data_IF_700743603272
#
_entry.id   IF_700743603272
#
_cell.length_a   1.000
_cell.length_b   1.000
_cell.length_c   1.000
_cell.angle_alpha   90.00
_cell.angle_beta   90.00
_cell.angle_gamma   90.00
#
_symmetry.space_group_name_H-M   'P 1'
#
loop_
_entity.id
_entity.type
_entity.pdbx_description
1 polymer ?
#
# COMPACT_ATOMS: atom_id res chain seq x y z
N UNK A 1 4.44 -19.08 7.50
CA UNK A 1 3.88 -18.15 6.65
C UNK A 1 4.16 -17.05 7.04
N UNK A 2 4.91 -16.27 5.91
CA UNK A 2 5.52 -14.41 5.63
C UNK A 2 4.54 -13.60 6.38
N UNK A 3 4.50 -12.85 7.33
CA UNK A 3 3.55 -11.84 8.90
C UNK A 3 3.46 -10.76 7.72
N UNK A 4 4.57 -10.49 6.87
CA UNK A 4 4.37 -9.35 5.94
C UNK A 4 2.92 -10.02 4.85
N UNK A 5 2.66 -10.52 4.15
CA UNK A 5 1.88 -10.94 3.62
C UNK A 5 0.43 -11.21 3.74
N UNK A 6 0.41 -11.66 5.47
CA UNK A 6 -0.46 -11.36 5.88
C UNK A 6 -0.89 -10.22 6.51
N UNK A 7 -0.54 -9.39 6.52
CA UNK A 7 -0.82 -7.88 6.96
C UNK A 7 -1.61 -7.25 5.86
N UNK A 8 -0.69 -7.39 4.60
CA UNK A 8 -0.71 -7.19 3.62
C UNK A 8 -2.19 -7.38 3.05
N UNK A 9 -2.89 -8.66 3.19
CA UNK A 9 -3.97 -9.48 3.29
C UNK A 9 -5.20 -8.71 4.10
N UNK A 10 -5.09 -8.14 4.68
CA UNK A 10 -6.14 -7.32 5.99
C UNK A 10 -6.53 -5.84 5.02
N UNK A 11 -5.68 -5.55 4.55
CA UNK A 11 -6.20 -4.18 3.87
C UNK A 11 -6.69 -4.07 2.70
N UNK A 12 -7.21 -3.07 2.58
CA UNK A 12 -8.48 -3.07 1.56
C UNK A 12 -7.99 -3.30 0.12
N UNK A 13 -8.84 -3.73 -0.68
CA UNK A 13 -8.43 -3.69 -1.91
C UNK A 13 -8.08 -2.04 -2.34
N UNK A 14 -8.08 -1.25 -2.54
CA UNK A 14 -7.84 0.14 -2.74
C UNK A 14 -5.92 0.29 -2.49
N UNK A 15 -5.95 0.22 -0.83
CA UNK A 15 -4.40 0.08 -0.57
C UNK A 15 -3.71 -1.33 -0.78
N UNK A 16 -4.19 -2.48 -1.00
CA UNK A 16 -3.41 -3.72 -1.91
C UNK A 16 -2.78 -3.31 -2.92
N UNK A 17 -3.99 -2.48 -4.24
CA UNK A 17 -3.54 -2.30 -5.11
C UNK A 17 -2.53 -1.15 -4.78
N UNK A 18 -2.48 0.35 -4.62
CA UNK A 18 -1.38 1.15 -4.61
C UNK A 18 -0.25 0.97 -4.18
N UNK A 19 0.15 -0.48 -3.00
CA UNK A 19 1.27 -1.01 -2.85
C UNK A 19 1.42 -2.25 -3.59
N UNK A 20 0.93 -2.34 -4.19
CA UNK A 20 1.17 -3.44 -4.80
C UNK A 20 2.20 -2.68 -6.91
N UNK A 21 1.86 -1.27 -6.78
CA UNK A 21 2.27 -0.65 -8.20
C UNK A 21 3.37 0.31 -7.67
N UNK A 22 3.32 0.35 -6.31
CA UNK A 22 4.42 1.53 -5.91
C UNK A 22 5.55 1.02 -5.07
N UNK A 23 5.24 -0.23 -4.07
CA UNK A 23 6.30 -0.91 -3.29
C UNK A 23 6.87 -2.08 -3.93
N UNK A 24 5.57 -2.65 -4.50
CA UNK A 24 5.97 -4.20 -5.43
C UNK A 24 6.56 -4.09 -6.66
N UNK A 25 6.23 -3.63 -7.52
CA UNK A 25 6.57 -2.99 -8.81
C UNK A 25 7.43 -1.62 -9.27
N UNK A 26 7.73 -0.84 -7.97
CA UNK A 26 8.68 0.24 -8.09
C UNK A 26 8.14 1.05 -8.38
N UNK A 27 7.04 1.25 -9.19
CA UNK A 27 6.55 2.79 -9.98
C UNK A 27 6.54 3.82 -9.06
N UNK A 28 6.96 4.42 -10.05
CA UNK A 28 6.86 6.35 -9.10
C UNK A 28 5.35 6.84 -9.08
N UNK A 29 5.04 7.61 -8.34
CA UNK A 29 3.04 8.21 -8.25
C UNK A 29 2.55 8.48 -9.82
N UNK A 30 3.53 8.97 -10.35
CA UNK A 30 3.03 8.86 -11.62
C UNK A 30 2.85 7.98 -12.67
N UNK A 31 3.53 7.00 -12.56
CA UNK A 31 3.75 6.10 -13.26
C UNK A 31 2.56 4.77 -12.54
N UNK A 32 2.27 5.31 -11.33
CA UNK A 32 0.74 4.45 -10.72
C UNK A 32 -0.32 5.09 -10.86
N UNK A 33 -0.11 6.35 -11.09
CA UNK A 33 -1.46 7.66 -11.85
C UNK A 33 -1.36 6.93 -13.21
N UNK A 34 -0.86 6.32 -13.67
CA UNK A 34 -0.92 6.13 -15.37
C UNK A 34 -1.91 5.32 -15.34
N UNK A 35 -1.46 3.98 -14.76
CA UNK A 35 -1.50 2.44 -14.84
C UNK A 35 -2.54 2.69 -14.26
N UNK A 36 -3.26 3.60 -13.42
CA UNK A 36 -4.46 3.12 -12.12
C UNK A 36 -5.81 3.91 -12.97
N UNK A 37 -5.53 4.69 -13.62
CA UNK A 37 -6.49 5.90 -14.23
C UNK A 37 -6.61 6.54 -13.37
N UNK A 38 -6.04 6.92 -12.05
CA UNK A 38 -6.30 7.94 -10.95
C UNK A 38 -5.46 9.44 -11.21
N UNK A 39 -6.25 10.63 -10.32
CA UNK A 39 -5.25 11.61 -10.30
C UNK A 39 -4.38 11.84 -9.39
N UNK A 40 -2.66 12.08 -9.76
CA UNK A 40 -1.96 11.96 -9.37
C UNK A 40 -2.05 12.40 -7.91
N UNK A 41 -2.62 13.35 -7.30
CA UNK A 41 -3.03 13.66 -5.63
C UNK A 41 -3.78 12.84 -4.63
N UNK A 42 -4.81 11.98 -5.86
CA UNK A 42 -5.17 10.60 -5.29
C UNK A 42 -4.57 9.45 -4.97
N UNK A 43 -3.32 9.07 -5.60
CA UNK A 43 -2.76 8.61 -6.09
C UNK A 43 -1.60 8.83 -4.35
N UNK A 44 -1.03 10.15 -4.33
CA UNK A 44 -0.09 10.53 -2.85
C UNK A 44 -1.13 10.45 -1.94
N UNK A 45 -2.21 10.89 -1.55
CA UNK A 45 -3.24 10.33 -0.63
C UNK A 45 -3.19 8.82 -0.04
N UNK A 46 -3.83 8.10 -1.29
CA UNK A 46 -3.61 6.72 -1.14
C UNK A 46 -2.48 6.00 -0.47
N UNK A 47 -1.09 6.08 -1.11
CA UNK A 47 0.04 5.44 -1.06
C UNK A 47 0.35 5.89 0.97
N UNK A 48 -0.23 7.16 1.40
CA UNK A 48 0.53 7.52 2.59
C UNK A 48 -0.95 6.93 3.61
N UNK A 49 -2.25 6.84 3.48
CA UNK A 49 -3.40 6.13 4.11
C UNK A 49 -2.87 4.15 3.48
N UNK A 50 -2.35 3.84 2.91
CA UNK A 50 -2.20 2.07 2.53
C UNK A 50 -0.83 1.86 3.53
N UNK A 51 -0.32 2.87 3.74
CA UNK A 51 1.44 2.78 4.38
C UNK A 51 1.10 2.68 5.83
N UNK A 52 0.04 3.52 6.27
CA UNK A 52 -0.36 4.32 7.24
C UNK A 52 -1.57 2.66 7.91
N UNK A 53 -2.47 2.37 7.13
CA UNK A 53 -2.64 1.04 7.37
C UNK A 53 -1.96 -0.33 7.63
N UNK A 54 -0.87 -0.36 6.76
CA UNK A 54 0.10 -1.39 6.90
C UNK A 54 0.57 -1.18 8.38
N UNK A 55 0.93 -0.22 8.71
CA UNK A 55 1.93 -0.41 9.94
C UNK A 55 0.67 -0.81 11.13
N UNK A 56 -0.18 -0.27 11.07
CA UNK A 56 -1.03 -0.54 12.12
C UNK A 56 -1.30 -2.19 12.12
N UNK A 57 -1.86 -2.54 10.93
CA UNK A 57 -1.77 -4.41 10.65
C UNK A 57 -0.49 -4.82 11.12
N UNK A 58 0.68 -4.86 10.82
CA UNK A 58 2.07 -4.87 11.59
C UNK A 58 2.14 -4.88 13.56
N UNK A 59 1.90 -3.82 13.52
CA UNK A 59 1.93 -3.44 14.95
C UNK A 59 1.01 -4.25 15.73
N UNK A 60 0.12 -5.06 15.10
CA UNK A 60 -1.10 -5.65 15.62
C UNK A 60 -0.70 -7.25 15.44
N UNK A 61 0.58 -7.11 15.02
CA UNK A 61 1.00 -8.51 14.83
C UNK A 61 2.52 -8.50 15.63
N UNK A 62 2.98 -7.46 16.45
CA UNK A 62 4.30 -6.92 16.97
C UNK A 62 5.16 -7.15 16.30
N UNK A 63 5.32 -6.96 14.99
CA UNK A 63 6.33 -6.92 13.58
C UNK A 63 6.56 -5.49 13.67
N UNK A 64 6.10 -4.46 14.04
CA UNK A 64 6.51 -2.92 13.92
C UNK A 64 6.44 -2.30 14.63
N UNK A 65 6.86 -1.47 15.56
CA UNK A 65 6.76 -0.51 16.73
C UNK A 65 7.32 0.79 16.43
#
# INVERSE_FOLDING_TARGET
>A
MVVVAEAIRTLSASHREILNETVLRRRTVNEAADVLGLPVETVKSRVYYALRALRIALEERGVAT
#
